data_IF_575061767725
#
_entry.id   IF_575061767725
#
_cell.length_a   1.000
_cell.length_b   1.000
_cell.length_c   1.000
_cell.angle_alpha   90.00
_cell.angle_beta   90.00
_cell.angle_gamma   90.00
#
_symmetry.space_group_name_H-M   'P 1'
#
loop_
_entity.id
_entity.type
_entity.pdbx_description
1 polymer ?
#
# COMPACT_ATOMS: atom_id res chain seq x y z
N UNK A 1 15.05 0.53 15.61
CA UNK A 1 14.04 1.12 14.08
C UNK A 1 14.83 1.04 12.74
N UNK A 2 14.95 0.44 11.85
CA UNK A 2 15.64 0.49 10.37
C UNK A 2 15.03 1.51 9.82
N UNK A 3 16.16 3.30 8.93
CA UNK A 3 15.25 3.90 8.76
C UNK A 3 15.43 3.82 7.35
N UNK A 4 14.50 3.94 5.80
CA UNK A 4 13.83 4.16 4.80
C UNK A 4 13.87 5.17 4.32
N UNK A 5 14.37 6.36 4.33
CA UNK A 5 14.36 7.26 3.95
C UNK A 5 13.80 7.74 2.51
N UNK A 6 13.81 6.80 1.64
CA UNK A 6 13.14 6.76 0.30
C UNK A 6 11.94 6.13 -0.08
N UNK A 7 11.36 5.49 0.82
CA UNK A 7 9.78 4.88 0.82
C UNK A 7 9.03 5.74 1.52
N UNK A 8 8.06 5.59 1.00
CA UNK A 8 6.76 6.55 1.86
C UNK A 8 5.59 4.87 1.45
N UNK A 9 5.55 5.47 3.16
CA UNK A 9 4.20 4.24 3.56
C UNK A 9 3.05 4.86 2.71
N UNK A 10 1.92 3.75 1.97
CA UNK A 10 0.67 4.05 1.59
C UNK A 10 -0.08 2.99 1.94
N UNK A 11 -1.72 3.36 2.22
CA UNK A 11 -2.76 2.69 2.58
C UNK A 11 -3.90 3.33 1.58
N UNK A 12 -4.55 2.74 1.26
CA UNK A 12 -6.03 3.29 0.46
C UNK A 12 -7.18 2.52 1.00
N UNK A 13 -8.06 3.37 1.63
CA UNK A 13 -9.19 2.68 1.82
C UNK A 13 -10.33 3.51 1.51
N UNK A 14 -10.95 3.16 0.74
CA UNK A 14 -12.13 3.94 0.05
C UNK A 14 -13.36 2.99 -0.01
N UNK A 15 -13.45 1.74 1.08
CA UNK A 15 -14.50 1.06 1.21
C UNK A 15 -15.60 1.76 2.00
N UNK A 16 -16.60 1.23 2.07
CA UNK A 16 -17.71 1.85 2.87
C UNK A 16 -17.33 1.53 4.73
N UNK A 17 -17.32 2.51 5.14
CA UNK A 17 -17.22 2.24 6.37
C UNK A 17 -17.35 1.40 7.32
N UNK A 18 -16.23 0.59 7.82
CA UNK A 18 -16.69 -0.30 8.95
C UNK A 18 -15.66 -0.30 10.31
N UNK A 19 -16.31 0.07 11.05
CA UNK A 19 -15.58 -0.30 12.27
C UNK A 19 -14.51 -1.61 12.66
N UNK A 20 -14.85 -2.13 12.25
CA UNK A 20 -13.90 -3.80 12.48
C UNK A 20 -12.52 -3.47 11.62
N UNK A 21 -13.24 -3.57 10.68
CA UNK A 21 -12.28 -3.24 8.89
C UNK A 21 -10.95 -2.08 9.48
N UNK A 22 -11.77 -0.71 10.07
CA UNK A 22 -11.05 -0.04 10.26
C UNK A 22 -9.70 0.09 11.14
N UNK A 23 -10.47 -0.47 12.37
CA UNK A 23 -9.70 -0.74 13.59
C UNK A 23 -8.41 -1.41 13.46
N UNK A 24 -8.71 -2.65 12.39
CA UNK A 24 -7.94 -3.16 12.16
C UNK A 24 -6.65 -2.66 11.12
N UNK A 25 -7.13 -2.28 10.38
CA UNK A 25 -6.44 -1.47 9.22
C UNK A 25 -5.46 -0.09 10.08
N UNK A 26 -5.98 0.42 11.23
CA UNK A 26 -5.36 1.02 11.67
C UNK A 26 -4.10 0.92 12.55
N UNK A 27 -3.65 -0.67 13.13
CA UNK A 27 -3.61 -1.15 14.07
C UNK A 27 -2.38 -1.56 13.01
N UNK A 28 -2.79 -2.14 11.83
CA UNK A 28 -1.37 -2.43 10.76
C UNK A 28 -0.71 -1.12 10.20
N UNK A 29 -1.21 -0.30 10.04
CA UNK A 29 -0.62 1.23 9.22
C UNK A 29 0.35 1.58 10.96
N UNK A 30 -0.40 1.77 12.42
CA UNK A 30 0.48 1.77 13.12
C UNK A 30 2.31 0.79 13.24
N UNK A 31 1.72 -0.38 13.36
CA UNK A 31 2.36 -1.48 13.50
C UNK A 31 3.73 -1.26 12.32
N UNK A 32 3.28 -0.88 11.45
CA UNK A 32 4.20 -0.58 9.85
C UNK A 32 5.04 0.62 10.26
N UNK A 33 4.65 1.63 10.87
CA UNK A 33 5.83 2.70 11.10
C UNK A 33 6.01 2.42 12.27
N UNK A 34 5.65 1.37 13.46
CA UNK A 34 6.94 1.04 14.34
C UNK A 34 7.74 0.39 14.42
N UNK A 35 7.52 -0.30 13.32
CA UNK A 35 8.70 -1.33 12.53
C UNK A 35 10.01 -0.78 11.64
N UNK A 36 9.59 0.00 10.78
CA UNK A 36 10.38 0.61 9.94
C UNK A 36 10.11 1.98 9.45
N UNK A 37 10.85 3.22 9.77
CA UNK A 37 11.02 4.90 9.81
C UNK A 37 10.67 5.05 8.16
N UNK A 38 9.35 5.17 7.76
CA UNK A 38 9.35 5.84 6.43
C UNK A 38 9.84 7.37 6.33
N UNK A 39 9.95 7.81 5.26
CA UNK A 39 10.22 9.18 4.61
C UNK A 39 8.80 9.84 5.55
N UNK A 40 8.04 9.21 4.82
CA UNK A 40 6.13 9.94 5.05
C UNK A 40 5.48 8.59 4.83
N UNK A 41 4.64 8.92 5.44
CA UNK A 41 2.95 8.19 6.05
C UNK A 41 1.95 8.70 5.28
N UNK A 42 1.34 8.26 3.92
CA UNK A 42 -0.21 8.79 3.59
C UNK A 42 -1.32 7.58 3.59
N UNK A 43 -2.52 8.04 4.27
CA UNK A 43 -3.64 7.29 4.42
C UNK A 43 -4.47 7.70 3.85
N UNK A 44 -5.06 7.42 2.07
CA UNK A 44 -5.97 7.51 1.23
C UNK A 44 -7.33 7.21 2.17
N UNK A 45 -8.70 7.90 2.53
CA UNK A 45 -9.74 7.32 3.27
C UNK A 45 -10.93 8.55 2.62
N UNK A 46 -12.35 7.87 2.72
CA UNK A 46 -13.52 8.35 2.71
C UNK A 46 -13.70 9.20 3.78
N UNK A 47 -13.51 8.77 4.64
CA UNK A 47 -13.95 8.43 6.21
C UNK A 47 -13.18 9.13 7.29
N UNK A 48 -12.08 10.37 6.50
CA UNK A 48 -11.47 11.42 7.56
C UNK A 48 -11.94 11.84 8.56
N UNK A 49 -12.83 12.00 8.78
CA UNK A 49 -13.19 12.65 10.01
C UNK A 49 -13.98 11.60 11.36
N UNK A 50 -13.85 10.30 10.76
CA UNK A 50 -14.12 9.43 12.06
C UNK A 50 -12.06 8.75 12.26
N UNK A 51 -11.63 9.26 11.39
CA UNK A 51 -10.49 8.41 11.18
C UNK A 51 -9.39 9.39 11.92
N UNK A 52 -9.82 10.37 11.63
CA UNK A 52 -8.67 11.83 12.42
C UNK A 52 -8.53 11.82 13.95
N UNK A 53 -9.56 11.90 14.89
CA UNK A 53 -9.36 10.58 16.35
C UNK A 53 -8.67 9.65 16.71
N UNK A 54 -8.43 9.00 16.28
CA UNK A 54 -7.47 7.47 16.38
C UNK A 54 -5.99 7.82 15.42
N UNK A 55 -5.97 8.31 14.41
CA UNK A 55 -3.96 8.91 14.13
C UNK A 55 -4.25 9.35 14.58
N UNK A 56 -4.69 10.31 15.22
CA UNK A 56 -3.86 12.27 16.09
C UNK A 56 -3.21 11.09 17.08
N UNK A 57 -3.65 9.99 17.81
CA UNK A 57 -3.60 9.72 19.22
C UNK A 57 -2.28 8.60 18.77
N UNK A 58 -1.71 8.23 17.62
CA UNK A 58 -0.80 7.59 17.35
C UNK A 58 0.82 7.95 16.83
N UNK A 59 1.33 7.72 18.03
CA UNK A 59 2.68 8.66 17.05
C UNK A 59 3.66 8.25 16.02
N UNK A 60 2.82 8.59 15.16
CA UNK A 60 3.01 7.77 13.81
C UNK A 60 2.28 9.63 12.87
N UNK A 61 3.84 10.04 11.82
CA UNK A 61 2.86 11.51 11.33
C UNK A 61 2.27 10.58 10.02
N UNK A 62 1.38 10.74 10.22
CA UNK A 62 0.31 10.41 8.90
C UNK A 62 -0.47 11.34 8.62
N UNK A 63 0.00 11.28 7.15
CA UNK A 63 -0.82 12.34 6.50
C UNK A 63 -2.25 11.75 5.95
N UNK A 64 -3.49 12.20 6.04
CA UNK A 64 -4.86 12.01 5.73
C UNK A 64 -4.90 12.53 4.53
N UNK A 65 -5.57 11.70 3.40
CA UNK A 65 -5.87 12.20 2.16
C UNK A 65 -7.44 11.74 1.64
N UNK A 66 -8.17 12.80 1.88
CA UNK A 66 -9.65 12.42 1.56
C UNK A 66 -9.69 11.91 0.09
N UNK A 67 -10.67 10.78 -0.03
CA UNK A 67 -10.93 10.11 -1.25
C UNK A 67 -12.57 9.76 -1.14
N UNK A 68 -13.05 9.81 -2.90
CA UNK A 68 -13.76 9.46 -2.75
C UNK A 68 -14.34 8.11 -1.98
N UNK A 69 -15.44 7.43 -1.98
CA UNK A 69 -16.07 6.49 -2.03
C UNK A 69 -15.66 5.35 -3.07
N UNK A 70 -15.11 4.35 -3.28
CA UNK A 70 -14.62 3.61 -4.08
C UNK A 70 -14.89 1.94 -4.17
N UNK A 71 -15.58 1.48 -5.07
CA UNK A 71 -15.68 0.57 -5.74
C UNK A 71 -14.56 -0.64 -5.80
N UNK A 72 -14.37 -1.42 -5.77
CA UNK A 72 -13.21 -2.50 -5.93
C UNK A 72 -12.67 -2.19 -7.27
N UNK A 73 -13.38 -2.17 -8.19
CA UNK A 73 -12.56 -1.40 -9.94
C UNK A 73 -13.04 -0.30 -9.75
N UNK A 74 -13.03 0.42 -9.10
CA UNK A 74 -12.43 1.96 -8.81
C UNK A 74 -11.53 2.11 -8.22
N UNK A 75 -10.83 1.11 -7.20
CA UNK A 75 -10.20 1.33 -6.49
C UNK A 75 -8.78 1.32 -7.58
N UNK A 76 -8.55 0.02 -8.01
CA UNK A 76 -8.26 -0.25 -9.26
C UNK A 76 -7.93 0.43 -10.43
N UNK A 77 -8.75 1.35 -10.47
CA UNK A 77 -8.51 2.51 -11.46
C UNK A 77 -7.46 3.51 -10.79
N UNK A 78 -8.00 4.00 -9.48
CA UNK A 78 -7.83 5.01 -8.86
C UNK A 78 -5.98 4.51 -8.71
N UNK A 79 -5.32 3.22 -8.47
CA UNK A 79 -4.23 2.81 -8.01
C UNK A 79 -3.53 2.81 -9.42
N UNK A 80 -4.41 2.92 -10.67
CA UNK A 80 -3.60 2.83 -11.86
C UNK A 80 -3.33 4.52 -11.85
N UNK A 81 -4.86 4.97 -12.71
CA UNK A 81 -4.90 6.52 -13.06
C UNK A 81 -4.79 7.47 -12.35
N UNK A 82 -4.61 7.24 -11.28
CA UNK A 82 -4.88 8.69 -10.41
C UNK A 82 -4.26 8.89 -9.06
N UNK A 83 -3.74 8.01 -8.61
CA UNK A 83 -2.65 7.87 -7.12
C UNK A 83 -1.70 8.89 -7.93
N UNK A 84 -0.56 8.81 -9.03
CA UNK A 84 0.32 9.43 -9.48
C UNK A 84 -0.35 11.05 -8.96
N UNK A 85 -1.46 11.44 -9.39
CA UNK A 85 -1.40 13.01 -8.68
C UNK A 85 -1.28 13.18 -7.71
N UNK A 86 -1.66 12.74 -6.60
CA UNK A 86 -1.73 13.05 -5.53
C UNK A 86 0.23 13.11 -5.13
N UNK A 87 0.93 11.89 -5.69
CA UNK A 87 1.60 11.49 -4.97
C UNK A 87 3.26 12.41 -5.68
N UNK A 88 2.91 12.70 -6.98
CA UNK A 88 3.97 13.07 -7.75
C UNK A 88 4.97 14.41 -7.19
N UNK A 89 4.71 15.04 -6.15
CA UNK A 89 5.28 16.04 -5.27
C UNK A 89 6.04 15.50 -4.26
N UNK A 90 5.56 14.40 -3.81
CA UNK A 90 6.01 13.78 -2.98
C UNK A 90 7.74 12.90 -3.14
N UNK A 91 8.64 13.48 -2.71
CA UNK A 91 9.72 13.52 -2.18
C UNK A 91 10.46 11.89 -2.11
N UNK A 92 10.28 11.08 -2.39
CA UNK A 92 10.71 9.45 -2.55
C UNK A 92 10.46 8.81 -3.38
N UNK A 93 11.67 7.88 -3.91
CA UNK A 93 11.69 7.06 -5.06
C UNK A 93 11.05 6.01 -5.01
N UNK A 94 9.85 5.71 -4.27
CA UNK A 94 9.29 3.94 -3.98
C UNK A 94 8.05 4.63 -2.86
N UNK A 95 6.98 3.54 -3.29
CA UNK A 95 5.74 3.61 -2.51
C UNK A 95 5.70 2.26 -1.97
N UNK A 96 5.78 2.33 -0.41
CA UNK A 96 5.16 0.68 -0.12
C UNK A 96 3.71 0.62 0.22
N UNK A 97 3.03 -0.04 -0.65
CA UNK A 97 1.31 0.00 -0.65
C UNK A 97 1.60 -1.49 0.59
N UNK A 98 0.11 -1.48 1.39
CA UNK A 98 -0.07 -1.55 2.41
C UNK A 98 -1.91 -2.30 2.67
N UNK A 99 -2.03 -3.05 3.07
CA UNK A 99 -4.02 -3.37 3.03
C UNK A 99 -3.71 -3.70 4.56
N UNK A 100 -5.41 -4.38 4.98
CA UNK A 100 -5.43 -4.69 6.31
C UNK A 100 -5.15 -6.72 6.40
N UNK A 101 -4.65 -6.95 5.29
CA UNK A 101 -4.32 -8.34 5.02
C UNK A 101 -2.64 -8.39 4.87
N UNK A 102 -2.05 -7.38 4.80
CA UNK A 102 -0.63 -7.20 3.88
C UNK A 102 0.29 -6.65 4.70
N UNK A 103 0.92 -6.86 5.63
CA UNK A 103 1.99 -5.76 6.46
C UNK A 103 3.27 -6.11 6.55
N UNK A 104 3.95 -5.57 7.36
CA UNK A 104 5.58 -6.09 7.89
C UNK A 104 5.60 -7.02 8.69
N UNK A 105 5.88 -8.00 8.56
CA UNK A 105 6.40 -8.87 9.60
C UNK A 105 7.78 -8.91 10.36
N UNK A 106 8.53 -8.66 9.41
CA UNK A 106 9.91 -9.08 9.54
C UNK A 106 10.64 -7.73 9.22
N UNK A 107 10.80 -6.86 9.43
CA UNK A 107 11.55 -5.47 9.13
C UNK A 107 13.26 -5.93 8.95
N UNK A 108 13.83 -6.66 9.62
CA UNK A 108 15.04 -7.03 9.38
C UNK A 108 15.69 -7.21 7.94
N UNK A 109 14.43 -8.05 7.36
CA UNK A 109 14.97 -8.58 6.06
C UNK A 109 14.67 -7.08 5.05
N UNK A 110 14.61 -5.78 4.86
CA UNK A 110 14.72 -4.85 4.58
C UNK A 110 16.34 -4.91 3.42
N UNK A 111 16.08 -5.05 2.48
CA UNK A 111 17.77 -4.83 1.79
C UNK A 111 16.52 -3.25 0.58
N UNK A 112 18.04 -2.43 0.94
CA UNK A 112 17.84 -1.65 0.22
C UNK A 112 18.02 -1.54 -1.58
N UNK A 113 18.66 -3.03 -1.80
CA UNK A 113 18.63 -3.39 -3.23
C UNK A 113 17.54 -3.56 -4.10
N UNK A 114 15.84 -3.84 -3.02
CA UNK A 114 14.81 -3.53 -3.27
C UNK A 114 14.36 -2.47 -4.26
N UNK A 115 14.65 -1.22 -3.93
CA UNK A 115 14.74 0.15 -4.51
C UNK A 115 15.52 0.17 -6.32
N UNK A 116 16.09 -1.10 -6.63
CA UNK A 116 16.26 -0.83 -7.72
C UNK A 116 15.33 -1.56 -8.73
N UNK A 117 14.22 -1.98 -8.25
CA UNK A 117 13.35 -2.68 -8.92
C UNK A 117 11.84 -2.07 -8.81
N UNK A 118 11.38 -1.45 -10.17
CA UNK A 118 10.03 -0.77 -10.34
C UNK A 118 8.66 -1.46 -9.75
N UNK A 119 8.82 -3.03 -9.82
CA UNK A 119 7.45 -3.03 -8.61
C UNK A 119 8.23 -4.61 -7.97
N UNK A 120 7.98 -4.75 -6.97
CA UNK A 120 8.31 -6.08 -5.93
C UNK A 120 6.36 -6.69 -5.55
N UNK A 121 5.88 -7.44 -5.26
CA UNK A 121 4.62 -7.98 -4.80
C UNK A 121 4.97 -9.31 -4.83
N UNK A 122 3.76 -10.11 -3.78
CA UNK A 122 3.82 -11.47 -3.63
C UNK A 122 3.73 -12.21 -5.05
N UNK A 123 4.27 -13.47 -5.01
CA UNK A 123 4.07 -14.03 -6.48
C UNK A 123 2.36 -14.95 -6.41
N UNK A 124 1.93 -15.09 -7.65
CA UNK A 124 0.89 -15.98 -7.61
C UNK A 124 1.36 -17.12 -7.74
N UNK A 125 0.73 -18.17 -6.68
CA UNK A 125 1.05 -19.15 -6.33
C UNK A 125 0.12 -20.48 -7.40
N UNK A 126 0.78 -20.79 -8.56
CA UNK A 126 0.07 -22.05 -9.04
C UNK A 126 -0.52 -23.06 -7.67
N UNK A 127 -1.57 -23.49 -7.70
CA UNK A 127 -2.12 -24.49 -6.92
C UNK A 127 -2.49 -25.49 -8.22
N UNK A 128 -2.13 -26.53 -8.25
CA UNK A 128 -1.98 -27.62 -9.24
C UNK A 128 -3.52 -28.14 -9.37
N UNK A 129 -3.85 -28.01 -8.38
CA UNK A 129 -5.67 -28.21 -8.43
C UNK A 129 -6.44 -26.99 -8.35
N UNK A 130 -6.16 -26.01 -8.62
CA UNK A 130 -7.44 -25.18 -8.59
C UNK A 130 -6.81 -23.92 -9.72
N UNK A 131 -7.73 -23.98 -10.86
CA UNK A 131 -7.65 -22.43 -11.59
C UNK A 131 -7.53 -21.50 -10.95
N UNK A 132 -6.52 -20.74 -10.39
CA UNK A 132 -7.00 -18.88 -10.03
C UNK A 132 -7.12 -18.17 -11.28
N UNK A 133 -8.01 -17.69 -11.71
CA UNK A 133 -8.20 -16.56 -12.54
C UNK A 133 -7.33 -17.19 -13.74
N UNK A 134 -8.51 -17.73 -15.28
CA UNK A 134 -8.18 -18.27 -16.34
C UNK A 134 -7.14 -17.68 -17.25
N UNK A 135 -6.61 -16.56 -16.43
CA UNK A 135 -5.38 -15.82 -17.16
C UNK A 135 -4.13 -15.72 -16.88
N UNK A 136 -3.53 -16.68 -15.19
CA UNK A 136 -2.45 -16.53 -14.61
C UNK A 136 -1.94 -17.84 -15.25
N UNK A 137 -2.76 -18.82 -15.65
CA UNK A 137 -1.78 -20.25 -16.00
C UNK A 137 -1.39 -19.55 -17.28
N UNK A 138 -1.06 -19.05 -18.00
CA UNK A 138 -0.28 -18.73 -19.31
C UNK A 138 1.28 -18.40 -18.62
N UNK A 139 1.59 -17.81 -17.61
CA UNK A 139 2.84 -17.11 -16.89
C UNK A 139 3.25 -17.86 -16.11
N UNK A 140 4.56 -18.38 -16.23
CA UNK A 140 5.22 -19.61 -15.17
C UNK A 140 5.38 -18.31 -13.94
N UNK A 141 5.77 -17.24 -14.01
CA UNK A 141 6.04 -16.34 -12.43
C UNK A 141 5.13 -15.23 -12.72
N UNK A 142 4.05 -15.05 -12.31
CA UNK A 142 2.75 -14.39 -12.34
C UNK A 142 3.12 -13.54 -10.82
N UNK A 143 3.69 -11.76 -10.89
CA UNK A 143 3.38 -11.24 -9.57
C UNK A 143 2.36 -10.46 -9.83
N UNK A 144 1.22 -10.13 -8.99
CA UNK A 144 0.49 -8.70 -9.02
C UNK A 144 -0.55 -8.76 -7.62
N UNK A 145 0.08 -9.78 -6.84
CA UNK A 145 -1.09 -9.32 -5.47
C UNK A 145 -0.64 -7.63 -4.88
N UNK A 146 -1.26 -6.78 -4.77
CA UNK A 146 -1.65 -4.89 -5.14
C UNK A 146 -1.23 -4.88 -3.02
N UNK A 147 -2.04 -6.24 -2.57
CA UNK A 147 -2.32 -5.81 -1.16
C UNK A 147 -1.03 -5.38 -0.26
N UNK A 148 0.08 -6.01 -0.94
CA UNK A 148 1.19 -5.99 -0.01
C UNK A 148 2.39 -5.60 -1.15
N UNK A 149 3.03 -4.27 -1.75
CA UNK A 149 3.87 -3.97 -2.76
C UNK A 149 4.57 -2.95 -2.48
N UNK A 150 5.74 -3.39 -3.15
CA UNK A 150 6.71 -1.73 -3.33
C UNK A 150 6.67 -1.78 -4.59
N UNK A 151 6.50 -0.31 -5.17
CA UNK A 151 6.41 0.35 -6.59
C UNK A 151 7.07 1.57 -6.44
N UNK A 152 8.05 1.74 -7.65
CA UNK A 152 8.88 2.88 -7.80
C UNK A 152 7.66 3.88 -8.20
N UNK A 153 8.12 5.64 -7.93
CA UNK A 153 7.73 6.59 -8.59
C UNK A 153 7.22 6.06 -9.89
N UNK A 154 8.55 5.75 -10.60
CA UNK A 154 8.45 6.02 -11.98
C UNK A 154 7.48 4.93 -13.00
N UNK A 155 7.20 3.63 -11.97
CA UNK A 155 6.27 2.61 -12.56
C UNK A 155 4.46 2.95 -11.98
N UNK A 156 4.55 3.62 -11.12
CA UNK A 156 3.22 4.57 -11.09
C UNK A 156 3.07 5.64 -11.83
N UNK A 157 3.82 6.62 -12.72
CA UNK A 157 3.91 7.39 -13.05
C UNK A 157 3.74 7.24 -14.38
N UNK A 158 4.10 5.96 -14.93
CA UNK A 158 4.20 5.17 -16.40
C UNK A 158 2.86 4.56 -16.39
N UNK A 159 2.36 4.08 -15.53
CA UNK A 159 1.12 3.37 -15.36
C UNK A 159 -0.65 4.54 -15.85
N UNK A 160 -0.31 5.86 -14.99
CA UNK A 160 -1.35 6.89 -15.03
C UNK A 160 -1.72 7.63 -16.59
#
# INVERSE_FOLDING_TARGET
MKNINDVCLITIDGREFNINKYNNLNNIINHCNSELKFKYSIHFTNSIDKEYDHLEKSNCNINLVKIPQLSYYQYNIFCIKYLYEYIKNINCSHFLMIHDDGFIINPNLWDNNFLNYDYIGAPWLKNKDEEPFGWVTEYKNAVGNGGFCLRSKKFIEECS
#
